data_IF_707521403272
#
_entry.id   IF_707521403272
#
_cell.length_a   1.000
_cell.length_b   1.000
_cell.length_c   1.000
_cell.angle_alpha   90.00
_cell.angle_beta   90.00
_cell.angle_gamma   90.00
#
_symmetry.space_group_name_H-M   'P 1'
#
loop_
_entity.id
_entity.type
_entity.pdbx_description
1 polymer ?
#
# COMPACT_ATOMS: atom_id res chain seq x y z
N UNK A 1 -14.67 -52.53 -47.50
CA UNK A 1 -13.97 -52.81 -46.26
C UNK A 1 -12.35 -51.53 -46.00
N UNK A 2 -12.78 -50.81 -45.14
CA UNK A 2 -12.20 -50.08 -44.21
C UNK A 2 -10.79 -49.18 -45.61
N UNK A 3 -11.70 -47.96 -46.01
CA UNK A 3 -10.59 -47.10 -46.50
C UNK A 3 -9.83 -46.09 -44.85
N UNK A 4 -8.86 -46.05 -44.59
CA UNK A 4 -8.32 -45.41 -43.48
C UNK A 4 -7.58 -44.20 -44.26
N UNK A 5 -7.92 -42.99 -43.46
CA UNK A 5 -8.04 -41.30 -43.89
C UNK A 5 -7.67 -41.11 -42.95
N UNK A 6 -6.24 -41.32 -42.64
CA UNK A 6 -5.48 -39.84 -41.72
C UNK A 6 -5.32 -38.62 -41.90
N UNK A 7 -6.38 -37.69 -41.75
CA UNK A 7 -5.25 -36.27 -42.34
C UNK A 7 -6.31 -35.28 -41.46
N UNK A 8 -5.16 -34.98 -39.97
CA UNK A 8 -5.02 -33.32 -39.66
C UNK A 8 -6.70 -32.67 -39.04
N UNK A 9 -6.45 -33.03 -37.74
CA UNK A 9 -7.03 -32.47 -36.76
C UNK A 9 -5.96 -31.34 -36.51
N UNK A 10 -5.07 -30.09 -37.16
CA UNK A 10 -4.55 -29.10 -36.94
C UNK A 10 -4.51 -27.30 -37.24
N UNK A 11 -5.83 -27.00 -37.41
CA UNK A 11 -5.96 -25.81 -37.46
C UNK A 11 -6.88 -24.95 -36.31
N UNK A 12 -7.72 -25.62 -35.18
CA UNK A 12 -8.34 -25.64 -34.79
C UNK A 12 -8.62 -24.81 -32.98
N UNK A 13 -7.33 -25.66 -32.74
CA UNK A 13 -7.33 -25.57 -31.02
C UNK A 13 -5.80 -23.92 -31.16
N UNK A 14 -5.31 -23.96 -32.17
CA UNK A 14 -4.24 -22.34 -32.19
C UNK A 14 -5.20 -21.32 -32.05
N UNK A 15 -6.29 -20.97 -32.61
CA UNK A 15 -6.75 -19.63 -32.45
C UNK A 15 -7.78 -19.71 -31.22
N UNK A 16 -8.38 -20.78 -30.70
CA UNK A 16 -8.78 -20.53 -29.07
C UNK A 16 -7.88 -19.86 -28.20
N UNK A 17 -6.91 -19.73 -28.01
CA UNK A 17 -5.25 -19.99 -27.14
C UNK A 17 -4.85 -18.67 -27.67
N UNK A 18 -4.82 -17.75 -28.48
CA UNK A 18 -5.04 -16.35 -28.79
C UNK A 18 -6.54 -15.19 -28.61
N UNK A 19 -7.26 -16.02 -28.11
CA UNK A 19 -8.68 -14.99 -28.01
C UNK A 19 -8.47 -14.80 -26.33
N UNK A 20 -7.80 -15.90 -25.67
CA UNK A 20 -7.77 -15.96 -24.36
C UNK A 20 -6.43 -15.14 -23.60
N UNK A 21 -5.49 -15.13 -24.32
CA UNK A 21 -4.37 -14.51 -23.91
C UNK A 21 -4.26 -12.56 -24.05
N UNK A 22 -5.51 -12.27 -24.16
CA UNK A 22 -5.78 -11.04 -24.80
C UNK A 22 -6.10 -10.20 -23.10
N UNK A 23 -6.45 -10.82 -23.12
CA UNK A 23 -7.55 -10.21 -21.39
C UNK A 23 -6.77 -10.20 -19.98
N UNK A 24 -5.28 -10.39 -20.16
CA UNK A 24 -4.33 -10.83 -18.87
C UNK A 24 -3.67 -9.64 -19.34
N UNK A 25 -3.60 -8.55 -18.25
CA UNK A 25 -2.84 -7.42 -18.32
C UNK A 25 -2.56 -6.13 -19.03
N UNK A 26 -4.00 -5.73 -18.66
CA UNK A 26 -3.90 -3.67 -18.36
C UNK A 26 -4.81 -3.27 -17.48
N UNK A 27 -4.39 -4.13 -16.16
CA UNK A 27 -5.25 -3.64 -14.80
C UNK A 27 -4.09 -2.56 -14.74
N UNK A 28 -3.64 -1.52 -15.82
CA UNK A 28 -2.77 -0.31 -14.83
C UNK A 28 -3.48 0.94 -15.38
N UNK A 29 -2.88 1.60 -14.71
CA UNK A 29 -3.45 3.28 -14.73
C UNK A 29 -5.32 3.65 -15.28
N UNK A 30 -5.79 3.35 -14.28
CA UNK A 30 -7.25 4.75 -14.39
C UNK A 30 -7.01 5.50 -13.19
N UNK A 31 -6.38 6.21 -13.89
CA UNK A 31 -6.58 7.90 -13.09
C UNK A 31 -8.00 8.46 -13.59
N UNK A 32 -8.94 7.98 -12.88
CA UNK A 32 -10.07 8.51 -12.46
C UNK A 32 -10.24 9.90 -11.87
N UNK A 33 -9.62 11.06 -12.29
CA UNK A 33 -9.65 12.03 -11.15
C UNK A 33 -10.14 12.87 -11.00
N UNK A 34 -11.78 13.54 -11.75
CA UNK A 34 -12.58 14.35 -11.74
C UNK A 34 -13.87 14.42 -11.02
N UNK A 35 -13.86 13.12 -11.51
CA UNK A 35 -15.51 12.96 -10.65
C UNK A 35 -15.38 11.90 -9.46
N UNK A 36 -14.40 12.01 -8.41
CA UNK A 36 -14.38 11.44 -7.28
C UNK A 36 -14.34 12.91 -6.53
N UNK A 37 -13.89 13.75 -6.72
CA UNK A 37 -13.44 14.67 -5.41
C UNK A 37 -15.02 15.06 -5.06
N UNK A 38 -15.91 15.30 -6.03
CA UNK A 38 -17.00 16.35 -5.65
C UNK A 38 -18.15 14.72 -4.79
N UNK A 39 -17.51 13.85 -4.62
CA UNK A 39 -18.33 13.12 -3.82
C UNK A 39 -17.90 12.52 -2.48
N UNK A 40 -16.59 13.47 -2.20
CA UNK A 40 -15.50 12.51 -0.83
C UNK A 40 -16.25 13.83 0.46
N UNK A 41 -16.54 13.05 1.18
CA UNK A 41 -16.74 13.55 2.53
C UNK A 41 -15.59 14.38 3.00
N UNK A 42 -16.00 15.08 4.00
CA UNK A 42 -14.84 16.06 5.06
C UNK A 42 -14.63 15.79 6.08
N UNK A 43 -12.90 15.67 6.07
CA UNK A 43 -12.13 15.03 7.08
C UNK A 43 -12.44 15.52 8.35
N UNK A 44 -12.15 14.46 9.11
CA UNK A 44 -12.89 14.61 10.33
C UNK A 44 -11.43 14.95 11.59
N UNK A 45 -10.89 14.70 12.59
CA UNK A 45 -10.03 15.18 13.99
C UNK A 45 -9.22 13.72 13.65
N UNK A 46 -7.40 14.58 13.12
CA UNK A 46 -6.68 13.42 12.89
C UNK A 46 -6.69 12.31 11.58
N UNK A 47 -7.64 12.29 10.94
CA UNK A 47 -7.66 12.36 9.76
C UNK A 47 -7.08 12.37 8.59
N UNK A 48 -6.59 11.16 8.13
CA UNK A 48 -5.43 11.67 6.89
C UNK A 48 -6.64 12.03 5.56
N UNK A 49 -6.12 13.03 4.91
CA UNK A 49 -6.87 14.21 3.68
C UNK A 49 -5.89 12.99 2.41
N UNK A 50 -5.24 12.81 2.43
CA UNK A 50 -4.64 12.54 1.09
C UNK A 50 -2.98 11.22 1.61
N UNK A 51 -2.97 10.05 0.86
CA UNK A 51 -1.79 9.83 0.56
C UNK A 51 -0.80 10.01 -0.32
N UNK A 52 0.61 10.08 0.00
CA UNK A 52 1.86 10.77 -1.15
C UNK A 52 2.56 9.44 -1.13
N UNK A 53 2.61 8.82 -2.48
CA UNK A 53 3.79 8.15 -2.40
C UNK A 53 4.45 8.55 -3.40
N UNK A 54 5.84 8.62 -2.95
CA UNK A 54 7.07 9.34 -3.56
C UNK A 54 7.59 8.25 -4.72
N UNK A 55 7.55 7.74 -5.48
CA UNK A 55 7.76 6.30 -6.62
C UNK A 55 9.52 6.97 -7.07
N UNK A 56 9.91 6.07 -6.87
CA UNK A 56 11.25 5.99 -7.35
C UNK A 56 11.88 6.65 -9.09
N UNK A 57 10.91 6.12 -9.62
CA UNK A 57 11.17 6.15 -11.25
C UNK A 57 9.91 6.90 -11.74
N UNK A 58 8.92 6.77 -11.05
CA UNK A 58 7.67 7.50 -11.72
C UNK A 58 7.39 8.75 -10.74
N UNK A 59 6.33 9.53 -11.67
CA UNK A 59 5.83 10.65 -11.04
C UNK A 59 5.36 10.22 -9.31
N UNK A 60 4.82 10.95 -8.30
CA UNK A 60 4.50 10.68 -7.31
C UNK A 60 2.74 10.22 -7.13
N UNK A 61 2.44 9.21 -6.82
CA UNK A 61 0.85 8.97 -6.67
C UNK A 61 0.24 9.69 -5.66
N UNK A 62 -0.83 10.07 -5.99
CA UNK A 62 -1.63 10.53 -4.78
C UNK A 62 -3.12 10.10 -4.73
N UNK A 63 -3.45 9.04 -3.24
CA UNK A 63 -4.59 9.03 -3.06
C UNK A 63 -5.32 9.80 -1.92
N UNK A 64 -6.35 10.49 -2.38
CA UNK A 64 -7.17 11.06 -2.43
C UNK A 64 -8.22 10.12 -1.32
N UNK A 65 -8.58 11.20 0.03
CA UNK A 65 -9.13 10.60 1.33
C UNK A 65 -10.62 11.06 1.53
N UNK A 66 -10.26 12.16 1.80
CA UNK A 66 -11.29 13.12 2.31
C UNK A 66 -10.87 14.63 1.89
N UNK A 67 -11.64 15.62 1.74
CA UNK A 67 -11.27 16.93 1.50
C UNK A 67 -11.62 17.96 3.01
N UNK A 68 -10.31 18.71 3.08
CA UNK A 68 -10.30 19.26 4.20
C UNK A 68 -11.11 20.32 4.27
N UNK A 69 -11.42 21.01 5.63
CA UNK A 69 -12.83 21.87 5.82
C UNK A 69 -12.61 22.71 5.46
N UNK A 70 -13.55 23.75 4.94
CA UNK A 70 -13.23 24.69 4.70
C UNK A 70 -12.48 26.17 5.38
N UNK A 71 -12.60 25.93 6.49
CA UNK A 71 -11.73 26.83 7.13
C UNK A 71 -10.33 26.31 7.30
N UNK A 72 -9.54 25.69 6.77
CA UNK A 72 -8.84 24.75 6.43
C UNK A 72 -7.51 24.82 5.55
N UNK A 73 -6.55 25.02 5.32
CA UNK A 73 -5.39 24.96 3.78
C UNK A 73 -6.38 23.61 3.14
N UNK A 74 -6.22 23.73 2.00
CA UNK A 74 -5.88 22.61 0.74
C UNK A 74 -5.23 21.37 1.67
N UNK A 75 -5.45 19.97 1.46
CA UNK A 75 -4.99 18.72 1.85
C UNK A 75 -3.69 19.00 0.54
N UNK A 76 -2.51 18.84 1.65
CA UNK A 76 -0.86 19.09 0.35
C UNK A 76 -1.07 17.76 0.09
N UNK A 77 -0.21 17.71 -1.62
CA UNK A 77 -0.52 16.39 -2.76
C UNK A 77 1.17 16.20 -2.82
N UNK A 78 2.07 17.06 -2.53
CA UNK A 78 3.10 16.71 -2.01
C UNK A 78 3.97 15.95 -1.30
N UNK A 79 5.15 15.00 -1.78
CA UNK A 79 5.84 14.98 -0.62
C UNK A 79 6.98 15.76 0.21
N UNK A 80 6.84 15.70 1.17
CA UNK A 80 7.72 16.89 1.94
C UNK A 80 8.07 16.79 2.97
N UNK A 81 9.06 17.33 3.73
CA UNK A 81 9.38 17.04 5.16
C UNK A 81 8.38 18.27 6.45
N UNK A 82 7.83 19.20 5.62
CA UNK A 82 7.41 19.88 6.07
C UNK A 82 5.78 20.21 6.58
N UNK A 83 5.38 20.71 7.18
CA UNK A 83 3.39 20.61 7.33
C UNK A 83 3.00 19.45 8.01
N UNK A 84 1.80 19.35 7.66
CA UNK A 84 0.71 18.54 8.60
C UNK A 84 0.95 17.01 8.23
N UNK A 85 2.30 16.16 8.26
CA UNK A 85 2.63 15.38 7.40
C UNK A 85 2.77 14.25 8.55
N UNK A 86 2.64 12.78 8.08
CA UNK A 86 3.47 11.58 9.09
C UNK A 86 3.87 10.89 7.84
N UNK A 87 5.15 10.43 8.34
CA UNK A 87 5.54 9.47 7.49
C UNK A 87 5.06 7.66 7.41
N UNK A 88 4.85 7.09 6.80
CA UNK A 88 4.31 5.65 6.65
C UNK A 88 5.84 4.87 6.59
N UNK A 89 6.45 5.31 5.62
CA UNK A 89 7.87 4.99 4.99
C UNK A 89 8.47 5.72 4.65
N UNK A 90 10.06 5.40 3.87
CA UNK A 90 11.16 6.15 3.72
C UNK A 90 10.13 7.09 2.23
N UNK A 91 9.53 6.90 2.03
CA UNK A 91 8.43 6.94 0.56
C UNK A 91 7.27 7.30 0.29
N UNK A 92 6.67 7.07 1.74
CA UNK A 92 4.93 7.45 1.58
C UNK A 92 4.31 8.19 3.04
N UNK A 93 3.60 9.05 2.81
CA UNK A 93 3.14 9.97 4.00
C UNK A 93 1.38 10.14 3.49
N UNK A 94 1.58 10.07 5.08
CA UNK A 94 -0.45 10.78 4.93
C UNK A 94 -0.22 12.41 5.14
N UNK A 95 -0.74 12.67 4.83
CA UNK A 95 -1.07 14.28 4.91
C UNK A 95 -2.52 14.55 5.73
N UNK A 96 -2.31 15.74 6.21
CA UNK A 96 -3.56 16.10 7.26
C UNK A 96 -4.03 17.35 6.98
N UNK A 97 -5.73 17.76 7.46
CA UNK A 97 -6.08 19.20 7.30
C UNK A 97 -5.18 20.18 8.68
N UNK A 98 -4.83 19.47 9.35
CA UNK A 98 -4.33 20.28 10.80
C UNK A 98 -2.86 19.39 11.16
N UNK A 99 -2.44 20.29 12.29
CA UNK A 99 -1.86 19.62 12.68
C UNK A 99 -1.77 18.32 13.50
N UNK A 100 -1.11 17.09 13.66
CA UNK A 100 -0.59 15.82 14.10
C UNK A 100 0.02 15.91 15.02
N UNK A 101 0.79 16.96 15.39
CA UNK A 101 1.66 17.23 16.59
C UNK A 101 1.16 17.29 17.84
N UNK A 102 0.07 17.46 18.23
CA UNK A 102 -0.95 17.11 19.98
C UNK A 102 -1.30 16.06 20.28
N UNK A 103 -0.45 14.73 19.30
CA UNK A 103 -1.22 13.52 20.18
C UNK A 103 0.00 12.81 20.68
N UNK A 104 -0.34 12.05 21.64
CA UNK A 104 0.51 11.40 22.01
C UNK A 104 1.73 10.35 21.63
N UNK A 105 3.24 10.41 21.76
CA UNK A 105 3.20 9.14 21.25
C UNK A 105 2.96 7.72 21.38
N UNK A 106 2.86 6.67 20.69
CA UNK A 106 2.31 5.57 20.84
C UNK A 106 2.92 4.43 21.87
N UNK A 107 1.92 3.96 23.21
CA UNK A 107 2.51 3.21 23.85
C UNK A 107 3.14 1.36 22.70
N UNK A 108 3.86 1.13 24.13
CA UNK A 108 3.67 -0.28 23.34
C UNK A 108 2.61 -1.48 22.83
N UNK A 109 2.32 -1.68 21.82
CA UNK A 109 1.61 -2.54 21.58
C UNK A 109 -0.10 -1.82 21.31
N UNK A 110 -0.12 -0.39 21.80
CA UNK A 110 -1.27 0.54 20.93
C UNK A 110 -1.88 0.40 20.07
N UNK A 111 -2.87 0.29 19.44
CA UNK A 111 -3.11 0.59 18.26
C UNK A 111 -3.22 2.13 17.89
N UNK A 112 -2.30 2.20 16.79
CA UNK A 112 -1.45 3.83 16.26
C UNK A 112 -2.42 4.65 15.03
N UNK A 113 -3.35 3.59 14.14
CA UNK A 113 -3.63 3.89 13.19
C UNK A 113 -4.76 2.54 12.73
N UNK A 114 -6.12 3.47 12.33
CA UNK A 114 -7.60 3.00 11.82
C UNK A 114 -8.05 3.22 10.76
N UNK A 115 -7.99 2.22 9.79
CA UNK A 115 -8.76 2.15 8.39
C UNK A 115 -9.90 1.54 8.24
N UNK A 116 -10.73 2.66 8.54
CA UNK A 116 -12.04 1.98 8.17
C UNK A 116 -12.70 2.07 6.84
N UNK A 117 -12.94 1.00 5.69
CA UNK A 117 -13.25 1.24 4.60
C UNK A 117 -14.97 0.47 4.77
N UNK A 118 -15.93 1.39 3.97
CA UNK A 118 -17.12 1.23 3.49
C UNK A 118 -17.75 0.53 2.40
N UNK A 119 -17.58 -0.58 2.06
CA UNK A 119 -18.15 -1.15 1.11
C UNK A 119 -19.95 -1.26 0.79
N UNK A 120 -19.91 -0.59 -0.48
CA UNK A 120 -21.40 -0.73 -0.79
C UNK A 120 -21.96 -1.72 -2.36
N UNK A 121 -22.19 -2.63 -2.44
CA UNK A 121 -22.94 -2.98 -3.85
C UNK A 121 -21.80 -3.50 -4.11
N UNK A 122 -20.63 -4.43 -4.04
CA UNK A 122 -19.30 -4.54 -4.22
C UNK A 122 -18.24 -3.80 -4.79
N UNK A 123 -18.04 -2.34 -4.19
CA UNK A 123 -17.40 -1.60 -4.65
C UNK A 123 -17.16 -0.62 -3.17
N UNK A 124 -15.45 -0.03 -3.37
CA UNK A 124 -15.24 0.79 -2.19
C UNK A 124 -15.91 2.11 -2.05
N UNK A 125 -17.27 2.12 -0.74
CA UNK A 125 -17.43 3.85 -0.95
C UNK A 125 -16.96 4.93 -0.32
N UNK A 126 -16.45 4.19 0.62
CA UNK A 126 -15.37 5.42 1.70
C UNK A 126 -14.71 5.08 2.06
N UNK A 127 -13.66 5.28 2.22
CA UNK A 127 -12.44 5.17 3.12
C UNK A 127 -12.00 6.21 4.07
N UNK A 128 -11.78 5.92 5.59
CA UNK A 128 -11.16 6.94 6.69
C UNK A 128 -10.31 6.85 6.89
N UNK A 129 -9.55 6.90 7.56
CA UNK A 129 -8.02 6.62 8.13
C UNK A 129 -7.57 7.54 8.96
N UNK A 130 -8.27 7.25 10.15
CA UNK A 130 -7.42 8.29 11.59
C UNK A 130 -6.29 7.61 12.34
N UNK A 131 -5.83 8.37 12.74
CA UNK A 131 -4.23 8.61 13.70
C UNK A 131 -4.83 8.75 15.20
N UNK A 132 -4.33 7.76 16.31
CA UNK A 132 -4.65 7.84 17.39
C UNK A 132 -3.23 8.34 18.24
N UNK A 133 -2.18 7.94 17.50
CA UNK A 133 -1.13 8.81 18.51
C UNK A 133 -0.09 8.81 17.51
N UNK A 134 0.90 9.50 17.71
CA UNK A 134 2.29 8.98 16.75
C UNK A 134 2.93 7.76 16.94
N UNK A 135 3.66 7.33 16.23
CA UNK A 135 4.86 7.14 15.45
C UNK A 135 6.26 7.70 15.31
N UNK A 136 7.53 6.79 15.85
CA UNK A 136 8.57 7.95 15.27
C UNK A 136 9.05 6.88 13.93
N UNK A 137 8.99 8.37 12.97
CA UNK A 137 9.07 6.96 11.97
C UNK A 137 10.32 7.21 11.40
N UNK A 138 11.81 7.10 12.18
CA UNK A 138 12.80 7.30 11.66
C UNK A 138 13.39 5.38 12.61
N UNK A 139 12.58 4.65 13.28
CA UNK A 139 12.95 3.74 13.74
C UNK A 139 11.84 2.42 14.09
N UNK A 140 10.78 2.96 13.30
CA UNK A 140 9.29 2.19 13.76
C UNK A 140 8.76 1.93 12.32
N UNK A 141 8.24 0.96 12.28
CA UNK A 141 7.44 0.24 10.85
C UNK A 141 6.07 -0.48 11.01
N UNK A 142 5.09 -0.15 10.49
CA UNK A 142 3.50 -0.50 10.69
C UNK A 142 3.37 -1.76 10.62
N UNK A 143 2.52 -2.53 11.49
CA UNK A 143 2.30 -3.91 11.64
C UNK A 143 0.70 -3.98 11.88
N UNK A 144 -0.42 -4.77 10.63
CA UNK A 144 -1.35 -5.04 10.71
C UNK A 144 -1.44 -5.80 11.92
N UNK A 145 -2.27 -5.55 12.60
CA UNK A 145 -2.92 -6.44 14.14
C UNK A 145 -4.17 -7.10 13.50
N UNK A 146 -4.92 -7.04 13.44
CA UNK A 146 -6.30 -7.53 13.11
C UNK A 146 -7.51 -6.56 11.98
N UNK A 147 -8.32 -7.26 11.75
CA UNK A 147 -9.59 -6.47 10.95
C UNK A 147 -11.18 -7.31 11.89
N UNK A 148 -11.58 -5.80 11.65
CA UNK A 148 -12.68 -6.04 12.32
C UNK A 148 -13.63 -5.42 11.49
N UNK A 149 -14.98 -6.47 11.36
CA UNK A 149 -16.69 -5.93 10.71
C UNK A 149 -17.12 -5.60 12.21
N UNK A 150 -17.46 -3.71 11.33
CA UNK A 150 -18.21 -3.06 12.41
C UNK A 150 -19.87 -3.26 12.30
N UNK A 151 -19.65 -2.91 10.78
CA UNK A 151 -21.42 -2.47 10.88
C UNK A 151 -21.66 -3.57 9.08
N UNK A 152 -22.76 -4.02 9.33
CA UNK A 152 -23.27 -4.52 7.79
C UNK A 152 -24.88 -3.96 8.16
N UNK A 153 -24.86 -3.90 7.22
CA UNK A 153 -26.47 -3.32 6.67
C UNK A 153 -27.06 -4.47 5.24
N UNK A 154 -27.54 -5.41 5.31
CA UNK A 154 -28.05 -6.36 4.15
C UNK A 154 -29.13 -5.26 3.32
N UNK A 155 -30.10 -4.73 3.96
CA UNK A 155 -31.10 -3.61 2.98
C UNK A 155 -30.46 -2.70 2.18
N UNK A 156 -29.04 -2.29 2.51
CA UNK A 156 -27.88 -1.35 1.78
C UNK A 156 -26.74 -1.87 1.10
N UNK A 157 -26.62 -3.41 0.93
CA UNK A 157 -25.65 -4.08 1.20
C UNK A 157 -24.69 -3.08 1.33
N UNK A 158 -24.57 -2.87 2.59
CA UNK A 158 -23.22 -1.96 3.30
C UNK A 158 -22.43 -3.09 4.24
N UNK A 159 -21.04 -2.88 3.66
CA UNK A 159 -20.34 -3.52 5.18
C UNK A 159 -18.99 -2.41 5.45
N UNK A 160 -18.65 -2.33 6.69
CA UNK A 160 -18.15 -1.80 6.98
C UNK A 160 -16.77 -2.41 8.28
N UNK A 161 -15.37 -2.51 7.59
CA UNK A 161 -14.61 -3.30 7.72
C UNK A 161 -13.50 -2.40 8.30
N UNK A 162 -12.95 -2.50 9.44
CA UNK A 162 -11.54 -1.83 10.09
C UNK A 162 -10.60 -2.75 10.36
N UNK A 163 -9.46 -2.03 9.95
CA UNK A 163 -8.01 -2.72 10.30
C UNK A 163 -7.71 -1.83 10.93
N UNK A 164 -6.78 -2.44 12.09
CA UNK A 164 -6.02 -1.44 12.94
C UNK A 164 -4.96 -1.78 12.84
N UNK A 165 -3.92 -0.95 12.62
CA UNK A 165 -2.45 -0.82 12.84
C UNK A 165 -1.35 -0.54 13.87
N UNK A 166 -0.67 -1.21 14.29
CA UNK A 166 0.47 -0.38 14.99
C UNK A 166 2.13 -0.30 14.55
N UNK A 167 2.33 0.30 15.11
CA UNK A 167 4.02 0.68 15.10
C UNK A 167 4.86 0.03 16.22
N UNK A 168 5.84 -0.77 15.46
CA UNK A 168 6.69 -1.77 16.21
C UNK A 168 8.30 -0.91 16.35
N UNK A 169 9.22 -1.06 16.77
CA UNK A 169 10.67 -0.55 16.59
C UNK A 169 11.27 -1.56 15.48
N UNK A 170 11.88 -0.99 14.78
CA UNK A 170 12.94 -1.47 14.20
C UNK A 170 14.00 -1.98 14.65
N UNK A 171 14.41 -3.68 14.67
CA UNK A 171 15.51 -4.25 15.70
C UNK A 171 16.60 -4.26 14.36
N UNK A 172 17.26 -4.83 15.15
CA UNK A 172 18.48 -4.68 13.93
C UNK A 172 18.73 -6.61 13.64
N UNK A 173 18.98 -6.17 11.97
CA UNK A 173 19.04 -7.50 11.07
C UNK A 173 20.39 -8.37 11.48
N UNK A 174 20.55 -9.83 11.42
CA UNK A 174 21.62 -10.65 11.35
C UNK A 174 22.07 -10.15 9.93
N UNK A 175 23.02 -10.04 9.48
CA UNK A 175 23.94 -9.99 8.45
C UNK A 175 23.55 -11.20 7.23
N UNK A 176 22.92 -10.65 6.04
CA UNK A 176 22.47 -11.96 4.86
C UNK A 176 20.76 -11.97 5.40
N UNK A 177 20.37 -11.76 6.73
CA UNK A 177 19.07 -12.33 6.78
C UNK A 177 17.93 -11.37 6.19
N UNK A 178 16.92 -11.57 6.28
CA UNK A 178 15.59 -11.18 5.93
C UNK A 178 15.63 -9.66 6.37
N UNK A 179 15.04 -8.37 5.56
CA UNK A 179 15.63 -7.30 6.00
C UNK A 179 13.92 -6.35 5.90
N UNK A 180 13.07 -6.95 4.64
CA UNK A 180 12.05 -6.25 4.75
C UNK A 180 11.28 -6.80 3.38
N UNK A 181 9.99 -6.25 2.75
CA UNK A 181 9.39 -6.95 1.41
C UNK A 181 9.29 -5.45 0.46
N UNK A 182 10.03 -5.44 -0.67
CA UNK A 182 10.28 -4.84 -1.42
C UNK A 182 9.10 -4.55 -2.71
N UNK A 183 8.76 -3.24 -2.93
CA UNK A 183 7.46 -3.01 -4.01
C UNK A 183 8.61 -2.56 -5.11
N UNK A 184 8.48 -3.25 -5.96
CA UNK A 184 9.08 -2.84 -7.48
C UNK A 184 8.50 -1.21 -8.41
N UNK A 185 7.28 -1.93 -7.85
CA UNK A 185 6.34 -0.08 -9.13
C UNK A 185 6.38 0.38 -8.42
N UNK A 186 7.35 1.11 -7.13
CA UNK A 186 7.05 2.06 -6.30
C UNK A 186 8.62 1.89 -5.99
N UNK A 187 9.40 1.54 -5.97
CA UNK A 187 10.76 1.70 -5.69
C UNK A 187 11.41 1.70 -4.14
N UNK A 188 10.62 1.04 -3.26
CA UNK A 188 10.87 1.08 -1.60
C UNK A 188 10.54 -0.03 -1.16
N UNK A 189 11.17 -0.63 -0.49
CA UNK A 189 10.91 -1.50 0.69
C UNK A 189 10.49 -1.24 2.18
N UNK A 190 9.70 -2.06 2.49
CA UNK A 190 9.09 -2.14 4.26
C UNK A 190 9.90 -2.60 4.87
N UNK A 191 10.40 -2.14 5.86
CA UNK A 191 11.29 -2.61 6.05
C UNK A 191 11.14 -3.06 7.68
N UNK A 192 11.66 -4.37 8.12
CA UNK A 192 10.91 -5.39 8.99
C UNK A 192 12.44 -5.00 10.40
N UNK A 193 13.69 -5.14 10.13
CA UNK A 193 15.04 -4.32 10.90
C UNK A 193 15.70 -3.47 9.90
N UNK A 194 16.30 -3.17 10.93
CA UNK A 194 17.57 -2.04 10.62
C UNK A 194 19.03 -3.00 9.92
N UNK A 195 19.32 -2.99 8.51
CA UNK A 195 20.46 -3.61 8.63
C UNK A 195 22.12 -3.38 9.25
N UNK A 196 23.11 -4.03 9.21
CA UNK A 196 24.06 -4.26 10.38
C UNK A 196 24.97 -2.96 9.14
N UNK A 197 26.45 -2.41 10.06
CA UNK A 197 26.92 -1.47 8.95
C UNK A 197 27.47 -2.13 7.90
N UNK A 198 27.82 -1.47 6.63
CA UNK A 198 27.82 -1.35 5.73
C UNK A 198 27.43 -2.36 4.48
N UNK A 199 25.68 -2.64 5.15
CA UNK A 199 25.15 -3.66 4.27
C UNK A 199 23.51 -2.64 3.89
N UNK A 200 23.20 -3.16 2.92
CA UNK A 200 21.76 -2.11 2.72
C UNK A 200 20.50 -3.47 2.92
N UNK A 201 19.92 -3.22 2.95
CA UNK A 201 18.31 -3.46 2.17
C UNK A 201 17.85 -3.83 1.34
N UNK A 202 18.31 -4.96 0.35
CA UNK A 202 18.02 -4.77 -1.15
C UNK A 202 17.27 -5.86 -1.42
N UNK A 203 16.70 -5.96 -2.91
CA UNK A 203 15.76 -7.54 -3.00
C UNK A 203 16.35 -7.58 -4.44
N UNK A 204 16.13 -8.67 -4.84
CA UNK A 204 16.42 -9.57 -5.94
C UNK A 204 15.02 -9.72 -6.96
N UNK A 205 15.28 -9.41 -8.36
CA UNK A 205 14.07 -9.77 -8.70
C UNK A 205 13.71 -10.77 -9.39
N UNK A 206 14.88 -12.09 -9.49
CA UNK A 206 14.79 -13.20 -9.87
C UNK A 206 14.14 -14.19 -8.40
N UNK A 207 14.24 -13.10 -7.09
CA UNK A 207 13.86 -13.78 -5.70
C UNK A 207 12.13 -13.95 -5.62
N UNK A 208 11.71 -14.97 -5.04
CA UNK A 208 10.25 -15.24 -5.05
C UNK A 208 9.35 -14.20 -4.58
N UNK A 209 8.09 -14.30 -5.08
CA UNK A 209 7.16 -13.28 -4.33
C UNK A 209 6.44 -13.79 -3.11
N UNK A 210 6.41 -12.92 -2.55
CA UNK A 210 5.36 -13.34 -1.54
C UNK A 210 3.76 -12.56 -1.11
N UNK A 211 2.38 -12.81 -1.02
CA UNK A 211 1.99 -12.34 -0.37
C UNK A 211 1.76 -11.62 0.64
N UNK A 212 1.71 -10.08 0.64
CA UNK A 212 2.11 -9.71 1.85
C UNK A 212 0.36 -8.64 2.21
N UNK A 213 0.72 -8.21 3.33
CA UNK A 213 -0.74 -7.04 3.90
C UNK A 213 0.24 -6.29 4.63
N UNK A 214 0.44 -4.82 3.81
CA UNK A 214 0.92 -4.23 4.64
C UNK A 214 0.01 -2.94 4.45
N UNK A 215 0.60 -1.42 5.69
CA UNK A 215 -0.16 -0.37 5.61
C UNK A 215 -0.39 0.27 3.65
N UNK A 216 -1.14 -0.11 3.25
CA UNK A 216 -1.54 0.62 2.47
C UNK A 216 -1.33 0.18 1.17
N UNK A 217 -0.82 -1.29 1.49
CA UNK A 217 -0.47 -2.28 0.57
C UNK A 217 -1.00 -3.46 0.46
N UNK A 218 -1.97 -4.16 -0.27
CA UNK A 218 -1.51 -5.98 -0.53
C UNK A 218 -1.14 -5.99 -1.45
N UNK A 219 -1.01 -7.54 -1.53
CA UNK A 219 -0.09 -7.87 -3.38
C UNK A 219 0.69 -8.64 -3.31
N UNK A 220 1.37 -9.00 -3.94
CA UNK A 220 3.06 -9.80 -4.08
C UNK A 220 3.74 -8.80 -3.68
N UNK A 221 4.60 -9.09 -3.21
CA UNK A 221 6.29 -8.29 -2.90
C UNK A 221 7.57 -8.91 -2.68
N UNK A 222 8.47 -8.67 -3.32
CA UNK A 222 9.69 -9.52 -3.49
C UNK A 222 10.62 -9.54 -1.81
N UNK A 223 11.04 -10.52 -1.65
CA UNK A 223 11.87 -10.44 -0.58
C UNK A 223 12.98 -9.48 -0.46
N UNK A 224 13.24 -8.98 0.49
CA UNK A 224 14.48 -8.03 0.79
C UNK A 224 15.58 -8.69 1.81
N UNK A 225 16.89 -8.74 1.36
CA UNK A 225 17.77 -9.10 2.60
C UNK A 225 18.82 -8.05 2.48
N UNK A 226 19.70 -7.77 4.32
CA UNK A 226 20.81 -7.49 3.97
C UNK A 226 21.99 -7.36 3.41
N UNK A 227 22.42 -7.29 2.31
CA UNK A 227 23.91 -7.46 1.66
C UNK A 227 24.56 -6.39 1.73
N UNK A 228 26.24 -6.73 1.41
CA UNK A 228 26.99 -5.70 0.61
C UNK A 228 26.82 -4.52 0.56
N UNK A 229 26.94 -2.97 0.42
CA UNK A 229 26.44 -1.94 -0.12
C UNK A 229 27.17 -1.84 -1.63
N UNK A 230 28.15 -2.78 -1.73
CA UNK A 230 29.00 -3.17 -3.35
C UNK A 230 28.78 -4.33 -3.82
N UNK A 231 27.29 -4.99 -3.10
CA UNK A 231 26.79 -5.87 -4.00
C UNK A 231 26.39 -5.41 -5.40
N UNK A 232 26.31 -4.64 -6.49
CA UNK A 232 25.35 -4.79 -7.59
C UNK A 232 24.45 -5.49 -8.23
N UNK A 233 24.48 -6.59 -7.77
CA UNK A 233 23.52 -7.45 -8.58
C UNK A 233 21.92 -7.38 -8.24
N UNK A 234 21.81 -6.73 -6.63
CA UNK A 234 20.72 -6.42 -6.19
C UNK A 234 19.77 -4.74 -5.98
N UNK A 235 18.91 -4.75 -6.16
CA UNK A 235 18.31 -3.95 -6.06
C UNK A 235 17.91 -3.19 -4.37
#
# INVERSE_FOLDING_TARGET
MVLAFVRSWFPVLAVLLQIFAVHVATSAYRYHLEDYDTLMGTCGEHEACNIVHHRYWMPSAVEKICRCPLNTPSCPVTYTKHGHVMNVNSRTQMKFCSSTKGLARCGPNEIALQRKTLYQKYGVKNVSIVVHCQCDNQRQYWVFVNQTGENFNDARHQLTVVDNYRCVALERCKPHDFCGYARRDYGFIFHRCTCPLSHQCKFDLDESQSEVSELFYRGPAYLARCVPIYDYDWW
#
